data_IF_075424195586
#
_entry.id   IF_075424195586
#
_cell.length_a   1.000
_cell.length_b   1.000
_cell.length_c   1.000
_cell.angle_alpha   90.00
_cell.angle_beta   90.00
_cell.angle_gamma   90.00
#
_symmetry.space_group_name_H-M   'P 1'
#
loop_
_entity.id
_entity.type
_entity.pdbx_description
1 polymer ?
#
# COMPACT_ATOMS: atom_id res chain seq x y z
N UNK A 1 -26.35 34.33 14.17
CA UNK A 1 -26.69 32.84 13.78
C UNK A 1 -25.57 32.62 12.63
N UNK A 2 -24.59 31.71 12.96
CA UNK A 2 -23.08 31.17 12.14
C UNK A 2 -23.85 29.99 10.66
N UNK A 3 -24.35 30.35 9.86
CA UNK A 3 -23.98 29.83 8.70
C UNK A 3 -23.00 28.55 8.68
N UNK A 4 -23.35 26.85 9.13
CA UNK A 4 -22.11 26.19 8.83
C UNK A 4 -22.42 25.28 6.80
N UNK A 5 -21.64 26.20 5.92
CA UNK A 5 -21.63 25.37 5.10
C UNK A 5 -20.84 24.33 5.29
N UNK A 6 -21.15 23.49 4.82
CA UNK A 6 -20.30 22.13 5.02
C UNK A 6 -19.60 22.03 3.93
N UNK A 7 -17.81 22.58 3.76
CA UNK A 7 -17.16 22.07 2.54
C UNK A 7 -16.84 21.09 2.19
N UNK A 8 -17.81 20.68 0.97
CA UNK A 8 -17.47 19.47 0.70
C UNK A 8 -15.37 19.00 0.51
N UNK A 9 -15.12 18.10 1.52
CA UNK A 9 -13.41 17.61 1.09
C UNK A 9 -13.38 16.95 -0.10
N UNK A 10 -12.60 17.42 -1.33
CA UNK A 10 -12.34 16.77 -2.32
C UNK A 10 -11.32 15.75 -1.47
N UNK A 11 -11.68 14.58 -1.85
CA UNK A 11 -11.05 13.03 -1.59
C UNK A 11 -9.91 13.06 -2.58
N UNK A 12 -8.70 13.21 -2.95
CA UNK A 12 -7.95 12.61 -4.23
C UNK A 12 -8.07 11.37 -3.69
N UNK A 13 -8.36 10.27 -4.59
CA UNK A 13 -8.19 8.56 -4.74
C UNK A 13 -6.87 8.52 -5.36
N UNK A 14 -5.30 8.18 -4.75
CA UNK A 14 -4.21 7.55 -4.70
C UNK A 14 -4.14 6.75 -5.52
N UNK A 15 -3.26 6.50 -6.94
CA UNK A 15 -3.47 5.44 -7.09
C UNK A 15 -2.33 5.05 -7.32
N UNK A 16 -1.72 3.63 -7.88
CA UNK A 16 -0.53 2.87 -7.65
C UNK A 16 0.54 2.94 -8.59
N UNK A 17 1.63 3.87 -8.13
CA UNK A 17 2.68 4.05 -9.06
C UNK A 17 3.82 2.99 -8.66
N UNK A 18 4.38 2.75 -10.77
CA UNK A 18 5.03 1.52 -10.69
C UNK A 18 6.98 2.06 -9.47
N UNK A 19 6.49 3.80 -10.07
CA UNK A 19 7.95 4.24 -8.78
C UNK A 19 8.17 3.56 -7.46
N UNK A 20 6.87 3.22 -6.90
CA UNK A 20 6.96 2.64 -5.30
C UNK A 20 7.59 1.11 -5.66
N UNK A 21 7.62 0.76 -6.51
CA UNK A 21 8.52 -0.48 -6.37
C UNK A 21 10.14 -0.39 -6.74
N UNK A 22 10.28 0.84 -6.91
CA UNK A 22 11.75 1.08 -6.59
C UNK A 22 12.31 2.14 -5.30
N UNK A 23 11.33 2.31 -4.68
CA UNK A 23 11.35 3.37 -3.63
C UNK A 23 12.22 1.88 -2.41
N UNK A 24 13.60 2.63 -2.04
CA UNK A 24 14.20 1.60 -0.82
C UNK A 24 13.63 0.75 0.07
N UNK A 25 12.39 1.55 0.75
CA UNK A 25 11.76 1.02 1.66
C UNK A 25 10.17 0.13 1.58
N UNK A 26 10.25 0.07 0.46
CA UNK A 26 9.34 -0.84 -0.33
C UNK A 26 9.32 -2.16 -1.24
N UNK A 27 10.81 -1.28 -2.27
CA UNK A 27 11.16 -2.54 -3.26
C UNK A 27 11.82 -3.89 -2.30
N UNK A 28 11.30 -4.81 -3.12
CA UNK A 28 11.36 -6.25 -2.44
C UNK A 28 10.41 -6.80 -1.69
N UNK A 29 9.88 -6.47 -1.21
CA UNK A 29 8.58 -7.01 -0.56
C UNK A 29 6.73 -6.63 -1.20
N UNK A 30 6.90 -5.25 -1.71
CA UNK A 30 5.94 -5.04 -2.42
C UNK A 30 5.93 -5.37 -4.12
N UNK A 31 4.29 -5.82 -4.46
CA UNK A 31 4.23 -5.97 -5.90
C UNK A 31 3.19 -5.33 -5.72
N UNK A 32 2.10 -5.28 -7.14
CA UNK A 32 0.96 -4.72 -6.92
C UNK A 32 0.11 -6.15 -7.86
N UNK A 33 -1.13 -6.29 -8.10
CA UNK A 33 -2.14 -7.57 -8.59
C UNK A 33 -3.16 -6.53 -9.26
N UNK A 34 -4.24 -6.72 -10.36
CA UNK A 34 -4.48 -6.13 -11.41
C UNK A 34 -5.93 -6.18 -10.77
N UNK A 35 -6.47 -5.64 -10.38
CA UNK A 35 -8.26 -5.67 -9.81
C UNK A 35 -8.83 -5.83 -11.35
N UNK A 36 -9.32 -7.34 -10.90
CA UNK A 36 -10.39 -7.72 -12.34
C UNK A 36 -11.39 -6.97 -12.49
N UNK A 37 -12.13 -5.96 -11.84
CA UNK A 37 -12.86 -5.61 -12.17
C UNK A 37 -12.45 -4.28 -12.69
N UNK A 38 -12.09 -3.52 -12.44
CA UNK A 38 -11.69 -2.01 -13.03
C UNK A 38 -10.47 -2.00 -13.88
N UNK A 39 -9.64 -3.33 -13.80
CA UNK A 39 -8.16 -3.18 -14.34
C UNK A 39 -7.06 -2.65 -13.73
N UNK A 40 -7.17 -1.53 -12.25
CA UNK A 40 -6.51 -0.93 -11.83
C UNK A 40 -5.57 -1.98 -11.11
N UNK A 41 -4.13 -1.53 -10.68
CA UNK A 41 -3.03 -1.94 -9.89
C UNK A 41 -3.70 -1.64 -8.39
N UNK A 42 -3.77 -2.53 -7.40
CA UNK A 42 -3.69 -2.75 -6.47
C UNK A 42 -2.34 -3.16 -5.76
N UNK A 43 -1.77 -2.29 -4.74
CA UNK A 43 -0.53 -2.76 -3.93
C UNK A 43 -0.89 -4.36 -3.09
N UNK A 44 0.23 -4.78 -3.26
CA UNK A 44 0.22 -6.26 -2.74
C UNK A 44 1.38 -6.04 -1.67
N UNK A 45 1.53 -7.27 -0.55
CA UNK A 45 2.56 -7.44 0.39
C UNK A 45 3.14 -8.59 0.23
N UNK A 46 4.09 -9.13 -0.74
CA UNK A 46 4.51 -10.34 -0.87
C UNK A 46 4.74 -11.49 0.50
N UNK A 47 5.41 -10.53 1.00
CA UNK A 47 6.11 -11.38 2.48
C UNK A 47 4.72 -11.70 3.31
N UNK A 48 3.71 -10.67 3.61
CA UNK A 48 2.32 -11.03 4.51
C UNK A 48 1.04 -11.76 3.42
N UNK A 49 1.16 -11.67 1.98
CA UNK A 49 0.06 -12.34 1.66
C UNK A 49 -1.08 -11.34 1.50
N UNK A 50 -0.79 -9.76 1.48
CA UNK A 50 -2.27 -9.14 2.45
C UNK A 50 -2.09 -7.89 1.35
N UNK A 51 -3.31 -7.88 0.68
CA UNK A 51 -3.76 -6.56 -0.19
C UNK A 51 -3.98 -5.10 0.94
N UNK A 52 -2.95 -4.39 0.51
CA UNK A 52 -2.56 -2.80 0.95
C UNK A 52 -3.44 -1.76 -0.18
N UNK A 53 -3.81 -0.52 1.06
CA UNK A 53 -4.38 0.60 0.99
C UNK A 53 -3.03 0.93 -0.36
N UNK A 54 -3.74 1.77 -1.31
CA UNK A 54 -3.04 2.57 -2.83
C UNK A 54 -2.78 3.78 -1.86
N UNK A 55 -2.34 4.59 -0.55
CA UNK A 55 -1.74 5.47 -0.12
C UNK A 55 -0.29 4.96 0.15
N UNK A 56 0.51 6.05 -0.46
CA UNK A 56 2.11 5.80 0.09
C UNK A 56 2.78 5.45 1.71
N UNK A 57 1.72 6.80 2.33
CA UNK A 57 1.77 6.03 4.03
C UNK A 57 1.45 4.88 4.41
N UNK A 58 0.63 4.25 3.94
CA UNK A 58 0.44 3.20 4.22
C UNK A 58 0.77 2.16 4.37
N UNK A 59 1.57 1.86 3.02
CA UNK A 59 2.60 1.05 2.30
C UNK A 59 4.08 1.79 3.19
N UNK A 60 4.50 2.52 3.31
CA UNK A 60 5.93 2.75 4.41
C UNK A 60 5.32 2.51 6.35
N UNK A 61 4.10 2.82 5.88
CA UNK A 61 3.40 2.38 8.13
C UNK A 61 3.33 0.77 7.58
N UNK A 62 3.10 -0.23 6.97
CA UNK A 62 3.21 -1.41 6.81
C UNK A 62 4.70 -2.47 6.91
N UNK A 63 5.52 -1.35 6.24
CA UNK A 63 6.61 -2.28 6.51
C UNK A 63 7.41 -2.26 7.56
N UNK A 64 6.85 -1.05 8.55
CA UNK A 64 7.10 -0.88 10.05
C UNK A 64 6.26 -2.18 10.66
N UNK A 65 5.85 -2.69 10.45
CA UNK A 65 4.70 -3.43 11.42
C UNK A 65 5.39 -4.63 12.04
N UNK A 66 4.79 -5.38 13.17
CA UNK A 66 5.73 -6.01 13.30
C UNK A 66 5.47 -7.43 12.88
N UNK A 67 3.93 -7.68 12.39
CA UNK A 67 3.75 -8.38 11.40
C UNK A 67 4.51 -8.97 10.31
N UNK A 68 4.91 -7.44 9.39
CA UNK A 68 5.20 -7.44 8.11
C UNK A 68 6.94 -7.77 9.03
N UNK A 69 7.55 -7.58 9.88
CA UNK A 69 9.11 -7.66 9.67
C UNK A 69 9.22 -9.34 10.20
N UNK A 70 8.18 -10.23 11.28
CA UNK A 70 7.86 -11.43 11.11
C UNK A 70 8.00 -12.13 9.72
N UNK A 71 7.01 -11.55 9.05
CA UNK A 71 6.39 -12.38 7.60
C UNK A 71 7.92 -11.90 6.74
N UNK A 72 8.31 -11.09 6.59
CA UNK A 72 9.66 -10.76 5.65
C UNK A 72 10.76 -11.55 6.60
N UNK A 73 11.48 -11.56 7.51
CA UNK A 73 12.13 -12.61 7.91
C UNK A 73 11.71 -14.27 7.48
N UNK A 74 10.84 -14.63 8.02
CA UNK A 74 10.30 -15.85 7.43
C UNK A 74 10.30 -16.01 5.75
N UNK A 75 10.01 -15.22 5.26
CA UNK A 75 10.28 -15.15 4.02
C UNK A 75 11.31 -15.13 3.10
N UNK A 76 12.34 -14.22 3.48
CA UNK A 76 13.74 -14.76 3.52
C UNK A 76 14.82 -15.89 3.56
N UNK A 77 13.83 -16.75 4.91
CA UNK A 77 14.41 -17.80 5.04
C UNK A 77 14.21 -19.01 4.31
N UNK A 78 13.13 -19.00 3.25
CA UNK A 78 12.93 -20.09 2.73
C UNK A 78 13.31 -19.71 0.90
N UNK A 79 14.20 -18.83 0.51
CA UNK A 79 14.45 -18.61 -0.80
C UNK A 79 15.91 -18.95 -1.07
#
# INVERSE_FOLDING_TARGET
MYNSYAVKKVIYKQKFRMEWLEDPMLKGWLTYIIDPVDGSKIPKCKCCNEILSVKLYDLKTHARTKKHERASFSFHQLQ
#
